data_IF_625696499033
#
_entry.id   IF_625696499033
#
_cell.length_a   1.000
_cell.length_b   1.000
_cell.length_c   1.000
_cell.angle_alpha   90.00
_cell.angle_beta   90.00
_cell.angle_gamma   90.00
#
_symmetry.space_group_name_H-M   'P 1'
#
loop_
_entity.id
_entity.type
_entity.pdbx_description
1 polymer ?
#
# COMPACT_ATOMS: atom_id res chain seq x y z
N UNK A 1 -56.39 -46.11 8.21
CA UNK A 1 -55.93 -44.64 8.62
C UNK A 1 -54.18 -44.44 8.14
N UNK A 2 -53.80 -43.98 7.18
CA UNK A 2 -52.50 -43.58 6.91
C UNK A 2 -52.39 -42.63 7.51
N UNK A 3 -51.41 -41.94 9.03
CA UNK A 3 -51.01 -41.00 8.52
C UNK A 3 -49.60 -40.51 7.71
N UNK A 4 -49.68 -39.52 6.97
CA UNK A 4 -48.14 -39.28 6.19
C UNK A 4 -47.50 -38.87 7.36
N UNK A 5 -46.43 -39.56 7.75
CA UNK A 5 -45.84 -38.69 8.26
C UNK A 5 -44.84 -38.23 7.39
N UNK A 6 -44.76 -36.38 7.88
CA UNK A 6 -43.85 -35.51 7.06
C UNK A 6 -42.76 -35.30 7.75
N UNK A 7 -41.77 -35.55 7.80
CA UNK A 7 -40.24 -35.29 8.25
C UNK A 7 -39.86 -33.65 8.11
N UNK A 8 -39.67 -32.48 8.66
CA UNK A 8 -39.45 -31.62 8.06
C UNK A 8 -38.12 -30.81 8.23
N UNK A 9 -37.28 -31.91 9.07
CA UNK A 9 -35.40 -31.72 9.45
C UNK A 9 -34.92 -32.77 9.57
N UNK A 10 -33.84 -33.37 9.48
CA UNK A 10 -32.83 -34.08 9.52
C UNK A 10 -32.75 -34.46 11.32
N UNK A 11 -32.81 -33.12 12.47
CA UNK A 11 -33.14 -33.81 13.59
C UNK A 11 -33.98 -34.50 14.60
N UNK A 12 -35.61 -33.90 13.22
CA UNK A 12 -36.56 -34.91 13.89
C UNK A 12 -36.35 -36.38 13.46
N UNK A 13 -35.65 -36.21 12.77
CA UNK A 13 -35.21 -37.94 12.36
C UNK A 13 -34.82 -38.75 12.88
N UNK A 14 -33.37 -38.03 13.60
CA UNK A 14 -32.54 -38.52 14.33
C UNK A 14 -33.06 -38.68 15.75
N UNK A 15 -34.10 -37.66 16.22
CA UNK A 15 -34.80 -38.41 17.12
C UNK A 15 -35.97 -39.29 17.47
N UNK A 16 -36.17 -39.38 16.42
CA UNK A 16 -36.80 -40.60 15.75
C UNK A 16 -36.23 -42.10 15.89
N UNK A 17 -34.50 -41.90 15.60
CA UNK A 17 -33.93 -42.77 16.06
C UNK A 17 -33.61 -43.74 14.42
N UNK A 18 -33.88 -42.79 13.40
CA UNK A 18 -34.02 -43.15 12.41
C UNK A 18 -32.63 -42.27 11.48
N UNK A 19 -31.88 -43.09 10.99
CA UNK A 19 -30.40 -43.24 9.75
C UNK A 19 -31.13 -42.86 8.12
N UNK A 20 -30.30 -41.92 7.63
CA UNK A 20 -30.06 -41.99 6.17
C UNK A 20 -30.02 -43.50 5.49
N UNK A 21 -29.02 -44.39 6.24
CA UNK A 21 -28.80 -45.69 5.97
C UNK A 21 -30.39 -46.76 6.17
N UNK A 22 -31.49 -46.17 6.89
CA UNK A 22 -32.30 -47.42 7.01
C UNK A 22 -33.49 -46.95 5.90
N UNK A 23 -32.98 -45.70 4.91
CA UNK A 23 -33.82 -45.62 3.14
C UNK A 23 -33.23 -47.08 2.69
N UNK A 24 -34.10 -47.16 1.51
CA UNK A 24 -33.40 -47.72 0.27
C UNK A 24 -32.85 -47.25 -0.19
N UNK A 25 -31.33 -47.87 -1.06
CA UNK A 25 -30.57 -47.00 -1.76
C UNK A 25 -31.46 -46.45 -3.13
N UNK A 26 -33.22 -46.84 -3.36
CA UNK A 26 -33.60 -46.68 -4.59
C UNK A 26 -34.93 -45.33 -3.87
N UNK A 27 -35.03 -44.93 -2.49
CA UNK A 27 -35.83 -44.59 -2.50
C UNK A 27 -35.83 -42.81 -2.07
N UNK A 28 -36.57 -42.31 -3.12
CA UNK A 28 -36.42 -40.62 -3.38
C UNK A 28 -36.83 -40.21 -2.16
N UNK A 29 -37.09 -40.51 -0.67
CA UNK A 29 -36.35 -39.30 0.34
C UNK A 29 -35.15 -39.47 0.79
N UNK A 30 -34.02 -40.20 0.46
CA UNK A 30 -33.00 -40.61 0.21
C UNK A 30 -32.49 -39.59 -0.71
N UNK A 31 -32.28 -39.60 -1.82
CA UNK A 31 -31.95 -38.71 -2.30
C UNK A 31 -32.09 -37.38 -1.99
N UNK A 32 -33.65 -36.82 -1.83
CA UNK A 32 -33.62 -35.57 -1.14
C UNK A 32 -33.00 -35.27 -0.29
N UNK A 33 -32.21 -36.06 0.74
CA UNK A 33 -32.02 -35.62 2.01
C UNK A 33 -30.41 -35.86 1.77
N UNK A 34 -29.91 -36.65 1.01
CA UNK A 34 -28.69 -36.47 -0.03
C UNK A 34 -28.35 -35.51 -0.42
N UNK A 35 -29.42 -34.39 -1.83
CA UNK A 35 -28.92 -33.40 -1.98
C UNK A 35 -29.01 -32.14 -1.00
N UNK A 36 -29.97 -32.30 -0.28
CA UNK A 36 -29.87 -31.30 0.81
C UNK A 36 -28.58 -30.68 1.83
N UNK A 37 -28.06 -31.89 2.19
CA UNK A 37 -26.90 -32.28 2.95
C UNK A 37 -25.89 -31.68 2.10
N UNK A 38 -25.74 -31.95 0.48
CA UNK A 38 -24.30 -31.41 -0.31
C UNK A 38 -24.60 -29.91 -0.53
N UNK A 39 -25.68 -29.10 -0.93
CA UNK A 39 -25.96 -27.90 -0.79
C UNK A 39 -25.38 -27.04 0.16
N UNK A 40 -25.57 -27.87 1.52
CA UNK A 40 -24.79 -27.21 2.55
C UNK A 40 -23.70 -27.16 2.68
N UNK A 41 -23.29 -28.46 2.06
CA UNK A 41 -21.48 -27.92 1.74
C UNK A 41 -20.66 -27.06 0.77
N UNK A 42 -21.53 -27.22 0.09
CA UNK A 42 -21.47 -25.78 -1.39
C UNK A 42 -21.62 -24.89 -0.74
N UNK A 43 -22.76 -24.19 -0.23
CA UNK A 43 -22.73 -22.99 -0.02
C UNK A 43 -21.45 -22.85 0.88
N UNK A 44 -21.05 -23.70 2.02
CA UNK A 44 -20.09 -23.40 3.16
C UNK A 44 -18.71 -22.94 2.24
N UNK A 45 -18.65 -23.89 0.91
CA UNK A 45 -17.44 -23.62 0.61
C UNK A 45 -17.26 -22.29 -0.14
N UNK A 46 -18.36 -21.79 -0.92
CA UNK A 46 -18.44 -20.68 -1.34
C UNK A 46 -18.38 -19.74 -0.55
N UNK A 47 -18.85 -19.43 0.45
CA UNK A 47 -18.01 -18.47 1.64
C UNK A 47 -16.98 -18.16 2.15
N UNK A 48 -16.63 -19.99 2.03
CA UNK A 48 -14.85 -19.83 2.50
C UNK A 48 -14.61 -18.98 1.42
N UNK A 49 -14.45 -19.29 -0.14
CA UNK A 49 -13.79 -18.99 -0.89
C UNK A 49 -13.81 -17.28 -1.65
N UNK A 50 -15.16 -17.09 -0.79
CA UNK A 50 -15.37 -15.35 -1.03
C UNK A 50 -14.47 -15.00 0.37
N UNK A 51 -14.75 -15.11 1.04
CA UNK A 51 -13.66 -15.00 2.50
C UNK A 51 -12.80 -14.57 1.93
N UNK A 52 -11.76 -15.54 1.22
CA UNK A 52 -10.63 -15.85 1.07
C UNK A 52 -9.93 -14.75 0.04
N UNK A 53 -10.94 -14.59 -0.94
CA UNK A 53 -10.68 -13.73 -2.11
C UNK A 53 -10.47 -12.37 -1.63
N UNK A 54 -11.54 -12.16 -0.32
CA UNK A 54 -11.52 -11.13 0.14
C UNK A 54 -10.42 -10.70 0.83
N UNK A 55 -9.75 -11.36 1.33
CA UNK A 55 -8.66 -11.49 2.08
C UNK A 55 -7.16 -11.38 1.71
N UNK A 56 -7.24 -11.94 0.60
CA UNK A 56 -6.06 -11.79 -0.35
C UNK A 56 -6.14 -10.21 -1.04
N UNK A 57 -7.65 -9.66 -1.42
CA UNK A 57 -7.74 -8.41 -2.44
C UNK A 57 -7.37 -7.35 -1.48
N UNK A 58 -7.66 -7.40 0.42
CA UNK A 58 -7.19 -6.92 1.32
C UNK A 58 -5.28 -7.33 1.45
N UNK A 59 -4.58 -8.10 1.30
CA UNK A 59 -3.55 -7.74 1.33
C UNK A 59 -3.05 -6.77 0.22
N UNK A 60 -3.38 -7.59 -0.85
CA UNK A 60 -2.56 -6.37 -2.11
C UNK A 60 -3.06 -5.22 -2.04
N UNK A 61 -4.57 -4.81 -1.61
CA UNK A 61 -4.78 -3.53 -1.41
C UNK A 61 -3.55 -2.69 -0.41
N UNK A 62 -2.80 -3.30 0.93
CA UNK A 62 -2.64 -2.97 1.96
C UNK A 62 -0.82 -2.50 1.14
N UNK A 63 -0.37 -3.81 0.34
CA UNK A 63 0.87 -3.45 -0.18
C UNK A 63 1.05 -2.52 -0.96
N UNK A 64 -0.07 -2.02 -1.97
CA UNK A 64 -0.60 -1.28 -3.28
C UNK A 64 -0.28 0.22 -2.24
N UNK A 65 -1.02 0.02 -1.47
CA UNK A 65 -0.88 1.83 0.11
C UNK A 65 0.62 1.81 0.69
N UNK A 66 0.70 1.10 1.09
CA UNK A 66 2.11 1.23 1.28
C UNK A 66 3.51 1.63 0.79
N UNK A 67 3.45 0.68 -0.57
CA UNK A 67 4.15 1.37 -1.95
C UNK A 67 3.63 2.68 -2.28
N UNK A 68 3.00 3.05 -2.63
CA UNK A 68 2.57 4.58 -3.07
C UNK A 68 2.61 5.84 -1.75
N UNK A 69 2.49 5.44 -0.20
CA UNK A 69 2.97 6.36 0.38
C UNK A 69 4.48 5.59 0.56
N UNK A 70 5.36 5.11 0.49
CA UNK A 70 6.62 5.19 0.28
C UNK A 70 7.44 6.36 -1.33
N UNK A 71 6.21 5.98 -2.31
CA UNK A 71 7.06 7.01 -3.58
C UNK A 71 6.59 8.19 -3.29
N UNK A 72 5.32 8.58 -2.48
CA UNK A 72 5.05 9.69 -2.16
C UNK A 72 5.80 11.01 -0.83
N UNK A 73 6.34 9.58 0.13
CA UNK A 73 7.47 9.97 0.82
C UNK A 73 8.64 10.70 0.35
N UNK A 74 9.06 9.62 -0.52
CA UNK A 74 10.37 10.42 -1.61
C UNK A 74 10.34 11.23 -2.46
N UNK A 75 8.99 11.37 -2.97
CA UNK A 75 8.66 12.54 -3.95
C UNK A 75 8.61 14.26 -2.81
N UNK A 76 7.85 13.94 -2.32
CA UNK A 76 7.91 15.35 -1.11
C UNK A 76 9.33 15.41 -0.18
N UNK A 77 10.46 14.59 -0.35
CA UNK A 77 11.61 14.82 0.13
C UNK A 77 12.60 15.28 -0.94
N UNK A 78 12.48 15.12 -1.94
CA UNK A 78 13.11 15.31 -3.74
C UNK A 78 12.46 16.73 -3.95
N UNK A 79 11.44 17.29 -4.13
CA UNK A 79 10.85 18.32 -4.66
C UNK A 79 9.48 19.01 -3.74
N UNK A 80 9.76 20.23 -4.11
CA UNK A 80 8.86 21.21 -3.77
C UNK A 80 6.97 20.02 -3.50
N UNK A 81 6.75 20.37 -2.23
CA UNK A 81 5.30 19.36 -2.27
C UNK A 81 4.18 19.69 -2.98
N UNK A 82 4.00 21.12 -3.30
CA UNK A 82 3.50 21.63 -4.80
C UNK A 82 3.86 21.10 -6.39
N UNK A 83 4.69 20.86 -6.40
CA UNK A 83 5.40 20.01 -7.62
C UNK A 83 4.88 18.64 -7.84
N UNK A 84 5.57 18.28 -6.47
CA UNK A 84 5.14 16.91 -5.99
C UNK A 84 4.05 15.80 -6.33
N UNK A 85 2.63 17.17 -6.30
CA UNK A 85 1.44 16.74 -6.05
C UNK A 85 1.21 16.89 -7.12
N UNK A 86 1.52 17.75 -8.48
CA UNK A 86 1.05 17.89 -9.46
C UNK A 86 1.63 17.33 -10.49
N UNK A 87 2.47 16.82 -9.81
CA UNK A 87 3.11 15.25 -10.68
C UNK A 87 2.28 14.07 -10.77
N UNK A 88 1.95 13.93 -9.31
CA UNK A 88 1.11 12.78 -9.20
C UNK A 88 -0.57 12.73 -9.62
N UNK A 89 -0.63 13.91 -9.44
CA UNK A 89 -2.10 14.14 -10.31
C UNK A 89 -2.25 14.24 -11.30
N UNK A 90 -1.11 14.73 -12.13
CA UNK A 90 -1.22 14.73 -13.94
C UNK A 90 -0.64 14.08 -14.62
N UNK A 91 0.64 13.42 -13.83
CA UNK A 91 1.21 12.21 -14.29
C UNK A 91 2.18 12.87 -15.98
N UNK A 92 2.59 14.03 -16.01
CA UNK A 92 2.88 14.33 -17.26
C UNK A 92 3.99 15.55 -17.09
N UNK A 93 5.51 15.04 -16.84
CA UNK A 93 5.99 16.24 -16.87
C UNK A 93 6.58 17.20 -18.18
N UNK A 94 5.54 17.30 -19.33
CA UNK A 94 5.91 17.74 -20.48
C UNK A 94 4.85 18.84 -20.44
N UNK A 95 3.50 18.61 -19.36
CA UNK A 95 2.80 19.90 -19.84
C UNK A 95 2.53 20.16 -18.26
N UNK A 96 3.65 20.32 -17.14
CA UNK A 96 3.68 21.12 -16.16
C UNK A 96 4.25 22.34 -16.59
N UNK A 97 3.55 23.46 -16.18
CA UNK A 97 4.32 24.65 -16.46
C UNK A 97 5.84 24.64 -15.17
N UNK A 98 6.93 23.78 -14.99
CA UNK A 98 7.74 23.30 -14.43
C UNK A 98 8.47 24.67 -14.30
N UNK A 99 8.64 25.59 -15.33
CA UNK A 99 8.67 26.72 -15.15
C UNK A 99 7.81 27.92 -15.08
N UNK A 100 7.92 28.07 -13.48
CA UNK A 100 7.05 29.21 -13.17
C UNK A 100 8.11 30.10 -12.95
N UNK A 101 7.69 31.77 -13.49
CA UNK A 101 8.39 32.33 -13.51
C UNK A 101 8.40 33.18 -12.13
N UNK A 102 8.85 33.29 -10.90
CA UNK A 102 8.16 33.57 -9.61
C UNK A 102 8.71 34.93 -9.83
N UNK A 103 7.77 36.27 -9.67
CA UNK A 103 7.84 37.83 -9.40
C UNK A 103 9.42 38.46 -8.70
N UNK A 104 9.32 37.17 -7.15
CA UNK A 104 10.06 37.77 -6.66
C UNK A 104 11.33 36.35 -5.86
N UNK A 105 12.12 36.51 -5.86
CA UNK A 105 13.20 35.11 -5.58
C UNK A 105 13.97 35.13 -4.13
N UNK A 106 14.52 34.63 -3.50
CA UNK A 106 15.74 35.34 -2.86
C UNK A 106 16.52 33.80 -2.63
N UNK A 107 17.38 33.68 -2.98
CA UNK A 107 18.67 32.63 -3.02
C UNK A 107 19.79 33.15 -2.42
N UNK A 108 20.00 31.53 -1.40
CA UNK A 108 20.94 32.01 -0.42
C UNK A 108 22.05 31.01 -0.69
N UNK A 109 23.64 31.29 -0.49
CA UNK A 109 24.41 30.50 -1.37
C UNK A 109 25.62 29.98 0.17
N UNK A 110 25.45 28.78 0.15
CA UNK A 110 26.32 28.25 1.42
C UNK A 110 27.94 27.50 0.79
N UNK A 111 28.71 28.05 1.33
CA UNK A 111 29.77 27.04 0.80
C UNK A 111 30.55 26.86 2.16
N UNK A 112 31.33 25.62 2.29
CA UNK A 112 31.93 25.44 3.09
C UNK A 112 34.05 26.06 2.62
N UNK A 113 33.98 27.33 3.84
CA UNK A 113 35.67 27.61 3.68
C UNK A 113 36.87 26.75 3.64
N UNK A 114 37.80 26.48 2.47
CA UNK A 114 38.56 25.72 3.16
C UNK A 114 38.38 24.00 2.91
N UNK A 115 37.48 23.77 2.54
CA UNK A 115 36.89 22.51 2.66
C UNK A 115 38.05 21.25 1.83
N UNK A 116 38.93 21.92 1.20
CA UNK A 116 40.12 21.39 0.39
C UNK A 116 40.84 20.65 1.60
N UNK A 117 41.61 21.79 2.47
CA UNK A 117 42.86 21.64 3.11
C UNK A 117 42.28 20.69 4.79
N UNK A 118 40.74 21.03 5.16
CA UNK A 118 40.18 20.45 5.93
C UNK A 118 40.27 18.65 5.43
N UNK A 119 39.45 18.61 3.91
CA UNK A 119 39.85 17.11 3.95
C UNK A 119 40.63 16.36 3.80
N UNK A 120 41.87 17.52 3.94
CA UNK A 120 43.48 16.85 3.16
C UNK A 120 43.62 16.16 4.59
N UNK A 121 43.42 16.48 5.91
CA UNK A 121 43.92 15.99 6.99
C UNK A 121 43.31 14.77 7.71
N UNK A 122 41.75 14.69 7.06
CA UNK A 122 40.35 13.66 7.46
C UNK A 122 40.55 12.25 6.51
N UNK A 123 40.36 11.26 7.58
CA UNK A 123 39.99 10.24 6.64
C UNK A 123 38.52 10.62 5.82
N UNK A 124 38.33 9.53 5.11
CA UNK A 124 37.68 9.93 3.98
C UNK A 124 35.88 9.37 5.05
N UNK A 125 35.73 8.90 5.82
CA UNK A 125 35.01 8.49 6.68
C UNK A 125 34.52 10.00 7.66
N UNK A 126 35.66 10.28 8.00
CA UNK A 126 35.26 11.67 8.76
C UNK A 126 34.90 12.75 8.52
N UNK A 127 35.42 12.70 6.76
CA UNK A 127 34.81 13.52 5.77
C UNK A 127 33.37 13.31 5.83
N UNK A 128 32.75 12.63 5.31
CA UNK A 128 31.49 11.98 5.45
C UNK A 128 30.65 12.85 6.80
N UNK A 129 31.30 11.71 7.82
CA UNK A 129 30.57 12.44 9.18
C UNK A 129 30.29 14.31 9.44
N UNK A 130 31.84 14.73 9.16
CA UNK A 130 31.78 16.03 8.93
C UNK A 130 30.51 16.79 8.15
N UNK A 131 29.92 16.22 6.84
CA UNK A 131 29.13 16.97 5.46
C UNK A 131 27.96 16.80 6.60
N UNK A 132 27.61 14.80 7.18
CA UNK A 132 26.06 14.59 7.39
C UNK A 132 25.98 15.75 8.56
N UNK A 133 26.63 15.94 9.42
CA UNK A 133 26.24 17.01 10.65
C UNK A 133 25.94 18.51 10.34
N UNK A 134 26.94 19.03 9.09
CA UNK A 134 26.19 20.13 8.69
C UNK A 134 25.11 19.96 7.86
N UNK A 135 25.20 19.38 6.51
CA UNK A 135 23.58 18.87 6.10
C UNK A 135 22.45 18.95 6.89
N UNK A 136 22.47 17.57 8.35
CA UNK A 136 21.87 17.85 9.49
C UNK A 136 21.26 19.54 9.66
N UNK A 137 22.19 19.95 10.59
CA UNK A 137 21.96 21.31 10.69
C UNK A 137 21.19 22.26 9.70
N UNK A 138 22.14 22.37 8.87
CA UNK A 138 20.92 23.29 7.59
C UNK A 138 19.73 22.46 7.45
N UNK A 139 19.21 21.21 6.98
CA UNK A 139 18.23 20.84 7.00
C UNK A 139 16.92 21.24 8.13
N UNK A 140 17.25 21.17 9.33
CA UNK A 140 16.43 21.51 10.44
C UNK A 140 16.20 22.91 10.47
N UNK A 141 17.08 23.64 10.03
CA UNK A 141 16.75 25.34 9.88
C UNK A 141 16.05 25.42 8.99
N UNK A 142 16.12 24.71 7.50
CA UNK A 142 15.23 25.12 6.40
C UNK A 142 13.84 24.70 6.79
N UNK A 143 13.76 23.39 7.68
CA UNK A 143 11.98 22.63 7.73
C UNK A 143 11.78 23.58 8.69
N UNK A 144 12.42 24.51 9.74
CA UNK A 144 11.97 25.39 10.82
C UNK A 144 11.57 26.42 9.76
N UNK A 145 12.27 26.75 8.58
CA UNK A 145 11.52 28.14 7.98
C UNK A 145 10.79 28.14 7.05
N UNK A 146 10.38 26.51 6.85
CA UNK A 146 9.60 26.19 5.49
C UNK A 146 10.23 26.35 3.92
N UNK A 147 11.49 26.56 3.97
CA UNK A 147 12.48 26.80 2.61
C UNK A 147 12.57 25.86 1.95
N UNK A 148 12.84 25.68 0.66
CA UNK A 148 12.93 24.79 -0.05
C UNK A 148 14.87 24.49 -0.34
N UNK A 149 15.42 22.94 -0.18
CA UNK A 149 17.06 23.40 -0.37
C UNK A 149 16.89 22.60 -2.17
N UNK A 150 17.56 23.73 -2.52
CA UNK A 150 17.48 23.79 -4.49
C UNK A 150 18.89 22.57 -4.50
N UNK A 151 19.35 21.69 -5.40
CA UNK A 151 20.41 21.45 -5.84
C UNK A 151 20.47 21.95 -7.01
N UNK A 152 21.42 23.10 -6.76
CA UNK A 152 21.45 23.56 -8.44
C UNK A 152 22.53 22.93 -8.64
N UNK A 153 22.25 22.44 -9.91
CA UNK A 153 23.78 21.73 -10.68
C UNK A 153 24.10 23.05 -11.29
N UNK A 154 25.31 23.16 -11.26
CA UNK A 154 26.02 23.77 -12.57
C UNK A 154 26.28 23.29 -13.93
N UNK A 155 24.57 24.30 -14.60
CA UNK A 155 25.14 23.63 -16.23
C UNK A 155 26.11 25.07 -16.48
N UNK A 156 27.50 24.09 -16.73
CA UNK A 156 28.26 24.69 -17.06
C UNK A 156 27.86 25.26 -18.59
N UNK A 157 27.24 26.47 -18.83
CA UNK A 157 27.19 26.71 -19.68
C UNK A 157 28.67 27.26 -20.00
N UNK A 158 29.02 26.38 -21.00
CA UNK A 158 30.14 26.81 -22.18
C UNK A 158 29.76 28.17 -22.60
N UNK A 159 30.12 29.55 -22.60
CA UNK A 159 29.79 30.64 -23.85
C UNK A 159 31.37 30.84 -23.83
#
# INVERSE_FOLDING_TARGET
>A
MWKLFRLNNLDEMYKLGLTVSDYSASDCNREMIMVAAQQSVDIKDLLVKEKEKSRALMRTFNQIDESKKRAEDLLSTMMPPEVARELLEHGRADKLSICDSFESVTLAFAKVCNFNEITAHLSPLDVVNLLNSIYSNFDSVIKKHGTYKSLLRQFSRQV
#
